data_IF_438648483065
#
_entry.id   IF_438648483065
#
_cell.length_a   1.000
_cell.length_b   1.000
_cell.length_c   1.000
_cell.angle_alpha   90.00
_cell.angle_beta   90.00
_cell.angle_gamma   90.00
#
_symmetry.space_group_name_H-M   'P 1'
#
loop_
_entity.id
_entity.type
_entity.pdbx_description
1 polymer ?
#
# COMPACT_ATOMS: atom_id res chain seq x y z
N UNK A 1 54.28 9.73 50.68
CA UNK A 1 54.22 11.18 50.31
C UNK A 1 52.99 10.66 48.60
N UNK A 2 51.32 10.86 48.99
CA UNK A 2 50.35 10.43 48.11
C UNK A 2 50.28 11.71 47.65
N UNK A 3 50.22 12.07 46.58
CA UNK A 3 49.51 13.17 45.23
C UNK A 3 48.22 13.40 45.38
N UNK A 4 47.47 14.29 45.98
CA UNK A 4 45.97 14.37 45.81
C UNK A 4 45.89 15.16 43.93
N UNK A 5 45.32 14.04 43.56
CA UNK A 5 45.16 14.96 41.83
C UNK A 5 44.18 15.99 42.17
N UNK A 6 43.97 17.07 42.20
CA UNK A 6 43.03 18.32 42.33
C UNK A 6 42.46 17.90 41.10
N UNK A 7 41.06 17.79 41.48
CA UNK A 7 40.03 17.44 40.47
C UNK A 7 39.38 19.09 40.05
N UNK A 8 40.12 19.69 38.67
CA UNK A 8 39.16 21.03 38.49
C UNK A 8 37.70 20.65 37.70
N UNK A 9 36.87 21.06 38.47
CA UNK A 9 35.60 21.08 38.00
C UNK A 9 35.14 21.91 37.12
N UNK A 10 35.59 21.91 35.61
CA UNK A 10 35.11 22.48 34.57
C UNK A 10 33.53 22.86 33.92
N UNK A 11 32.85 23.02 35.44
CA UNK A 11 31.33 23.04 35.21
C UNK A 11 30.73 23.92 34.20
N UNK A 12 31.48 25.28 34.30
CA UNK A 12 30.41 25.97 33.29
C UNK A 12 30.76 25.52 31.99
N UNK A 13 32.23 24.98 31.14
CA UNK A 13 32.09 24.50 29.86
C UNK A 13 31.18 23.04 29.29
N UNK A 14 31.26 22.59 30.46
CA UNK A 14 29.79 21.10 30.28
C UNK A 14 28.78 21.72 30.36
N UNK A 15 28.25 22.83 31.13
CA UNK A 15 26.74 23.61 30.83
C UNK A 15 26.44 23.98 29.31
N UNK A 16 27.74 24.36 28.92
CA UNK A 16 27.55 25.17 27.52
C UNK A 16 27.58 24.08 26.19
N UNK A 17 28.16 22.94 26.82
CA UNK A 17 27.66 21.53 26.20
C UNK A 17 26.54 20.99 26.01
N UNK A 18 26.21 20.49 27.44
CA UNK A 18 25.17 20.24 27.49
C UNK A 18 23.79 20.78 27.06
N UNK A 19 23.79 22.43 27.24
CA UNK A 19 22.50 23.17 26.59
C UNK A 19 22.79 23.22 25.08
N UNK A 20 23.90 22.89 24.24
CA UNK A 20 23.70 23.00 22.70
C UNK A 20 23.71 21.67 22.68
N UNK A 21 23.50 20.55 22.93
CA UNK A 21 22.99 19.03 23.26
C UNK A 21 21.56 19.07 23.01
N UNK A 22 21.24 19.63 24.26
CA UNK A 22 19.42 20.12 24.55
C UNK A 22 18.97 20.84 23.52
N UNK A 23 19.73 21.91 23.22
CA UNK A 23 18.89 22.83 22.08
C UNK A 23 18.78 21.86 21.04
N UNK A 24 19.72 21.40 20.56
CA UNK A 24 19.87 20.23 19.25
C UNK A 24 18.85 19.12 19.29
N UNK A 25 18.79 18.56 20.31
CA UNK A 25 17.76 17.50 20.56
C UNK A 25 16.14 18.00 20.99
N UNK A 26 16.01 19.21 21.25
CA UNK A 26 14.81 19.87 20.91
C UNK A 26 14.60 20.70 19.64
N UNK A 27 15.21 21.24 19.06
CA UNK A 27 14.96 21.55 17.58
C UNK A 27 15.14 20.09 16.64
N UNK A 28 15.80 19.30 16.83
CA UNK A 28 15.32 18.07 15.92
C UNK A 28 14.11 17.42 16.41
N UNK A 29 13.63 17.45 17.73
CA UNK A 29 11.95 16.89 18.24
C UNK A 29 11.07 17.89 17.63
N UNK A 30 11.22 19.93 17.74
CA UNK A 30 10.23 19.93 16.88
C UNK A 30 10.37 19.56 15.67
N UNK A 31 11.40 20.07 14.70
CA UNK A 31 11.42 19.30 13.48
C UNK A 31 10.91 18.06 13.22
N UNK A 32 11.18 17.23 13.69
CA UNK A 32 9.73 16.05 13.75
C UNK A 32 8.66 15.97 13.96
N UNK A 33 8.29 16.92 14.75
CA UNK A 33 6.40 16.98 15.28
C UNK A 33 6.20 18.05 13.56
N UNK A 34 6.60 19.03 13.66
CA UNK A 34 6.28 19.35 12.22
C UNK A 34 5.98 18.58 10.79
N UNK A 35 7.32 17.45 10.53
CA UNK A 35 7.24 16.92 9.40
C UNK A 35 6.27 16.19 9.81
N UNK A 36 5.36 15.11 11.25
CA UNK A 36 4.82 14.75 11.44
C UNK A 36 3.33 15.51 11.08
N UNK A 37 3.29 16.25 11.65
CA UNK A 37 2.03 16.83 11.33
C UNK A 37 1.58 17.54 10.09
N UNK A 38 2.74 17.89 9.13
CA UNK A 38 2.66 17.97 7.41
C UNK A 38 2.60 16.84 7.14
N UNK A 39 2.71 15.49 7.29
CA UNK A 39 2.52 14.23 7.10
C UNK A 39 0.85 14.30 7.21
N UNK A 40 0.74 14.04 8.32
CA UNK A 40 -0.93 14.53 9.12
C UNK A 40 -1.90 14.68 8.11
N UNK A 41 -1.80 15.87 7.96
CA UNK A 41 -2.20 16.98 6.92
C UNK A 41 -2.34 16.56 5.55
N UNK A 42 -1.09 15.45 4.92
CA UNK A 42 -1.24 15.37 3.70
C UNK A 42 -2.72 14.16 3.58
N UNK A 43 -1.97 13.20 4.55
CA UNK A 43 -2.93 11.74 4.86
C UNK A 43 -4.31 11.99 4.83
N UNK A 44 -4.99 12.67 5.70
CA UNK A 44 -6.34 13.54 6.31
C UNK A 44 -7.06 13.87 4.63
N UNK A 45 -5.99 15.17 4.22
CA UNK A 45 -6.09 15.30 3.13
C UNK A 45 -6.96 15.22 1.62
N UNK A 46 -6.09 13.88 1.59
CA UNK A 46 -6.29 13.08 0.56
C UNK A 46 -7.08 11.68 0.91
N UNK A 47 -7.99 11.90 2.29
CA UNK A 47 -8.66 11.03 2.30
C UNK A 47 -9.84 10.90 1.83
N UNK A 48 -10.68 12.24 1.84
CA UNK A 48 -12.08 12.53 1.45
C UNK A 48 -11.98 13.61 -0.09
N UNK A 49 -13.03 14.13 -0.63
CA UNK A 49 -12.82 15.25 -1.71
C UNK A 49 -13.32 15.21 -2.68
N UNK A 50 -14.11 15.94 -3.61
CA UNK A 50 -14.93 16.11 -4.41
C UNK A 50 -13.72 15.60 -5.78
N UNK A 51 -14.95 14.36 -6.40
CA UNK A 51 -14.26 13.74 -7.67
C UNK A 51 -15.14 13.68 -8.74
N UNK A 52 -14.58 14.67 -9.99
CA UNK A 52 -14.85 14.42 -11.51
C UNK A 52 -15.01 12.91 -11.92
N UNK A 53 -16.21 12.13 -12.25
CA UNK A 53 -16.88 11.00 -12.35
C UNK A 53 -17.49 11.24 -13.80
N UNK A 54 -16.77 10.66 -14.94
CA UNK A 54 -17.66 10.36 -16.32
C UNK A 54 -17.74 8.74 -16.24
N UNK A 55 -19.74 8.60 -16.70
CA UNK A 55 -19.75 7.67 -16.95
C UNK A 55 -20.05 7.33 -18.50
N UNK A 56 -20.24 6.23 -19.08
CA UNK A 56 -20.72 5.77 -20.68
C UNK A 56 -22.19 6.05 -20.57
N UNK A 57 -22.46 5.74 -20.11
CA UNK A 57 -24.12 5.89 -19.68
C UNK A 57 -24.60 6.94 -18.13
N UNK A 58 -25.48 7.63 -17.98
CA UNK A 58 -25.56 8.09 -16.61
C UNK A 58 -26.62 7.82 -16.00
N UNK A 59 -26.44 7.80 -14.82
CA UNK A 59 -27.28 7.09 -13.90
C UNK A 59 -28.74 7.92 -13.94
N UNK A 60 -28.85 9.25 -14.28
CA UNK A 60 -30.51 9.50 -14.02
C UNK A 60 -30.68 9.44 -15.53
N UNK A 61 -30.18 8.91 -16.39
CA UNK A 61 -30.60 8.78 -17.93
C UNK A 61 -31.30 7.22 -17.71
N UNK A 62 -31.04 6.68 -16.74
CA UNK A 62 -32.00 5.44 -16.53
C UNK A 62 -32.79 5.42 -15.38
N UNK A 63 -32.60 6.67 -14.77
CA UNK A 63 -33.74 6.75 -13.77
C UNK A 63 -33.45 5.74 -12.68
N UNK A 64 -31.92 5.94 -12.33
CA UNK A 64 -31.25 5.41 -11.26
C UNK A 64 -30.55 6.10 -10.47
N UNK A 65 -30.57 5.82 -8.97
CA UNK A 65 -29.64 6.14 -7.98
C UNK A 65 -28.76 5.31 -7.63
N UNK A 66 -27.57 5.81 -7.56
CA UNK A 66 -26.27 5.11 -7.32
C UNK A 66 -25.96 4.47 -5.87
N UNK A 67 -26.78 5.36 -5.06
CA UNK A 67 -26.74 5.39 -3.58
C UNK A 67 -27.59 4.01 -3.01
N UNK A 68 -28.87 4.18 -3.42
CA UNK A 68 -29.91 2.63 -3.33
C UNK A 68 -29.82 1.85 -4.45
N UNK A 69 -29.07 1.71 -5.34
CA UNK A 69 -28.78 0.78 -6.48
C UNK A 69 -28.74 -0.73 -6.30
N UNK A 70 -28.03 -0.82 -4.69
CA UNK A 70 -28.15 -2.11 -4.39
C UNK A 70 -28.96 -2.84 -3.69
N UNK A 71 -30.23 -1.74 -3.77
CA UNK A 71 -31.64 -1.86 -3.26
C UNK A 71 -32.67 -1.88 -4.32
N UNK A 72 -32.67 -1.89 -5.93
CA UNK A 72 -33.20 -2.04 -6.74
C UNK A 72 -34.14 -3.02 -7.03
N UNK A 73 -34.89 -2.89 -7.58
CA UNK A 73 -35.93 -4.55 -8.03
C UNK A 73 -34.40 -5.52 -9.04
N UNK A 74 -34.81 -6.72 -8.94
CA UNK A 74 -33.67 -7.06 -9.53
C UNK A 74 -34.42 -7.78 -11.21
N UNK A 75 -35.46 -7.74 -11.44
CA UNK A 75 -35.93 -7.63 -12.59
C UNK A 75 -35.44 -6.17 -13.65
N UNK A 76 -35.64 -4.78 -12.57
CA UNK A 76 -35.27 -3.89 -13.39
C UNK A 76 -33.60 -3.98 -13.21
N UNK A 77 -32.85 -3.81 -12.92
CA UNK A 77 -31.58 -4.65 -12.97
C UNK A 77 -31.17 -5.57 -13.81
N UNK A 78 -31.84 -6.53 -14.45
CA UNK A 78 -32.19 -7.65 -15.61
C UNK A 78 -32.25 -6.73 -16.76
N UNK A 79 -33.22 -6.15 -16.29
CA UNK A 79 -33.57 -5.41 -18.05
C UNK A 79 -33.17 -4.25 -18.64
N UNK A 80 -32.28 -3.81 -17.43
CA UNK A 80 -31.24 -2.54 -17.94
C UNK A 80 -29.80 -3.50 -18.28
N UNK A 81 -29.43 -4.64 -18.07
CA UNK A 81 -28.45 -5.73 -18.04
C UNK A 81 -28.92 -5.95 -19.58
N UNK A 82 -29.71 -6.58 -20.03
CA UNK A 82 -30.59 -7.44 -21.32
C UNK A 82 -30.33 -5.97 -22.22
N UNK A 83 -30.76 -4.61 -21.72
CA UNK A 83 -30.75 -3.59 -23.08
C UNK A 83 -30.02 -3.18 -22.99
N UNK A 84 -28.59 -2.64 -22.46
CA UNK A 84 -27.55 -1.99 -22.49
C UNK A 84 -26.00 -2.69 -22.54
N UNK A 85 -26.51 -4.49 -22.53
CA UNK A 85 -25.04 -4.58 -22.74
C UNK A 85 -25.26 -5.05 -24.22
N UNK A 86 -24.13 -5.98 -24.90
CA UNK A 86 -23.53 -6.11 -25.74
C UNK A 86 -24.23 -7.80 -26.05
N UNK A 87 -24.74 -8.20 -26.96
CA UNK A 87 -25.12 -9.66 -26.88
C UNK A 87 -23.65 -10.45 -26.84
N UNK A 88 -22.80 -10.12 -27.26
CA UNK A 88 -21.26 -10.99 -26.87
C UNK A 88 -20.89 -11.06 -25.48
N UNK A 89 -21.09 -10.12 -24.91
CA UNK A 89 -21.10 -10.06 -23.16
C UNK A 89 -22.04 -10.87 -22.48
N UNK A 90 -23.42 -10.59 -23.12
CA UNK A 90 -24.45 -11.52 -22.42
C UNK A 90 -24.84 -13.02 -22.32
N UNK A 91 -23.79 -13.53 -23.53
CA UNK A 91 -23.67 -14.48 -24.14
C UNK A 91 -22.85 -15.47 -23.20
N UNK A 92 -21.62 -14.93 -23.09
CA UNK A 92 -20.71 -14.97 -21.94
C UNK A 92 -20.89 -15.07 -20.30
N UNK A 93 -21.96 -13.96 -19.78
CA UNK A 93 -22.48 -13.44 -18.57
C UNK A 93 -23.25 -15.40 -18.60
N UNK A 94 -24.21 -15.46 -19.21
CA UNK A 94 -24.89 -16.70 -19.10
C UNK A 94 -24.48 -17.70 -18.90
N UNK A 95 -23.21 -18.17 -19.65
CA UNK A 95 -22.47 -19.35 -19.51
C UNK A 95 -21.75 -19.56 -18.25
N UNK A 96 -21.33 -18.66 -17.89
CA UNK A 96 -20.76 -18.53 -16.39
C UNK A 96 -21.74 -18.35 -15.37
N UNK A 97 -22.87 -17.94 -15.32
CA UNK A 97 -23.97 -17.75 -14.29
C UNK A 97 -25.12 -16.80 -15.00
N UNK A 98 -26.12 -17.67 -14.80
CA UNK A 98 -27.24 -16.97 -15.80
C UNK A 98 -27.64 -15.44 -14.49
N UNK A 99 -28.47 -14.89 -15.17
CA UNK A 99 -28.92 -13.58 -14.89
C UNK A 99 -29.91 -13.63 -13.60
N UNK A 100 -30.71 -14.73 -13.80
CA UNK A 100 -31.56 -14.64 -12.89
C UNK A 100 -31.40 -15.35 -11.56
N UNK A 101 -30.44 -16.02 -11.53
CA UNK A 101 -29.69 -16.60 -10.77
C UNK A 101 -28.51 -15.86 -10.04
N UNK A 102 -28.34 -14.52 -10.39
CA UNK A 102 -27.32 -13.85 -9.47
C UNK A 102 -28.46 -13.05 -8.44
N UNK A 103 -27.85 -12.79 -6.97
CA UNK A 103 -27.79 -12.20 -6.57
C UNK A 103 -28.12 -10.62 -6.46
N UNK A 104 -29.16 -9.81 -6.02
CA UNK A 104 -29.18 -8.65 -6.47
C UNK A 104 -27.98 -7.27 -6.52
N UNK A 105 -27.14 -7.48 -5.14
CA UNK A 105 -25.92 -7.01 -4.96
C UNK A 105 -24.95 -7.03 -6.43
N UNK A 106 -25.26 -8.59 -6.86
CA UNK A 106 -24.31 -9.05 -7.81
C UNK A 106 -24.92 -8.28 -9.50
N UNK A 107 -26.37 -7.93 -9.76
CA UNK A 107 -26.50 -7.67 -10.71
C UNK A 107 -26.19 -6.23 -10.42
N UNK A 108 -26.59 -5.48 -9.14
CA UNK A 108 -26.36 -3.77 -9.30
C UNK A 108 -24.60 -3.47 -9.66
N UNK A 109 -23.68 -4.55 -8.93
CA UNK A 109 -22.29 -4.57 -9.16
C UNK A 109 -22.24 -4.46 -10.91
N UNK A 110 -22.64 -5.61 -11.87
CA UNK A 110 -22.78 -5.99 -13.45
C UNK A 110 -23.29 -4.42 -13.72
N UNK A 111 -24.08 -4.04 -13.06
CA UNK A 111 -24.43 -2.84 -14.11
C UNK A 111 -23.47 -1.33 -13.84
N UNK A 112 -22.97 -1.26 -12.65
CA UNK A 112 -22.25 -0.21 -12.27
C UNK A 112 -20.72 -0.67 -13.30
N UNK A 113 -20.51 -1.86 -13.28
CA UNK A 113 -19.14 -2.03 -14.04
C UNK A 113 -19.10 -2.16 -15.70
N UNK A 114 -20.22 -2.40 -15.90
CA UNK A 114 -20.49 -2.97 -17.29
C UNK A 114 -21.38 -2.22 -18.08
N UNK A 115 -22.19 -1.32 -17.76
CA UNK A 115 -23.28 -0.24 -18.36
C UNK A 115 -22.78 0.88 -17.87
N UNK A 116 -22.69 1.12 -16.60
CA UNK A 116 -22.24 3.06 -16.10
C UNK A 116 -20.93 3.15 -16.24
N UNK A 117 -20.22 2.01 -16.21
CA UNK A 117 -18.16 2.63 -16.30
C UNK A 117 -18.01 3.76 -15.62
N UNK A 118 -18.31 3.70 -14.29
CA UNK A 118 -17.55 5.01 -13.82
C UNK A 118 -16.05 5.23 -13.76
N UNK A 119 -15.79 6.63 -14.15
CA UNK A 119 -14.45 6.64 -14.44
C UNK A 119 -13.58 8.08 -13.94
N UNK A 120 -12.92 8.18 -12.97
CA UNK A 120 -12.68 9.05 -12.56
C UNK A 120 -11.83 9.70 -13.42
N UNK A 121 -12.19 10.98 -13.49
CA UNK A 121 -11.16 11.55 -14.35
C UNK A 121 -10.17 12.64 -13.84
N UNK A 122 -10.57 13.27 -12.45
CA UNK A 122 -9.91 13.67 -11.87
C UNK A 122 -10.54 14.22 -10.41
N UNK A 123 -9.65 14.06 -9.00
CA UNK A 123 -9.93 14.73 -7.68
C UNK A 123 -9.40 15.61 -7.43
N UNK A 124 -9.78 16.58 -6.23
CA UNK A 124 -9.81 17.32 -5.39
C UNK A 124 -9.35 16.92 -3.86
N UNK A 125 -8.63 17.20 -3.60
CA UNK A 125 -8.46 17.10 -1.99
C UNK A 125 -9.52 17.70 -0.42
N UNK A 126 -9.92 17.23 0.43
CA UNK A 126 -10.60 17.36 1.14
C UNK A 126 -10.68 18.99 1.09
N UNK A 127 -9.51 19.57 1.73
CA UNK A 127 -9.31 21.00 2.19
C UNK A 127 -9.66 21.58 1.09
N UNK A 128 -8.81 21.60 -0.33
CA UNK A 128 -9.60 22.39 -1.09
C UNK A 128 -11.02 22.32 -1.65
N UNK A 129 -11.81 21.06 -1.80
CA UNK A 129 -12.94 20.67 -1.59
C UNK A 129 -13.93 21.20 -1.26
N UNK A 130 -13.61 21.68 0.41
CA UNK A 130 -14.04 22.19 1.46
C UNK A 130 -14.53 23.88 1.09
N UNK A 131 -13.05 24.69 0.90
CA UNK A 131 -12.72 25.99 1.19
C UNK A 131 -12.94 26.62 -0.44
N UNK A 132 -12.76 25.94 -1.18
CA UNK A 132 -12.73 26.48 -2.93
C UNK A 132 -12.95 25.76 -3.95
N UNK A 133 -14.69 25.49 -3.59
CA UNK A 133 -15.80 24.58 -4.18
C UNK A 133 -16.23 25.66 -5.28
N UNK A 134 -16.54 26.40 -5.29
CA UNK A 134 -16.30 27.54 -6.35
C UNK A 134 -15.44 27.42 -7.96
N UNK A 135 -14.16 27.19 -7.54
CA UNK A 135 -12.88 27.35 -8.05
C UNK A 135 -12.92 25.90 -9.01
N UNK A 136 -13.36 24.86 -7.97
CA UNK A 136 -13.42 23.29 -8.80
C UNK A 136 -14.88 23.45 -9.62
N UNK A 137 -16.02 23.85 -9.31
CA UNK A 137 -17.26 24.17 -10.17
C UNK A 137 -17.14 24.52 -11.35
N UNK A 138 -16.19 25.27 -11.41
CA UNK A 138 -15.51 26.35 -12.81
C UNK A 138 -14.74 25.54 -13.61
N UNK A 139 -13.92 24.94 -12.54
CA UNK A 139 -12.85 24.02 -13.54
C UNK A 139 -13.24 23.00 -13.95
N UNK A 140 -13.65 22.36 -13.66
CA UNK A 140 -14.87 20.96 -13.47
C UNK A 140 -16.01 21.34 -15.11
N UNK A 141 -16.83 22.38 -15.20
CA UNK A 141 -18.01 23.06 -16.22
C UNK A 141 -17.13 23.13 -17.40
N UNK A 142 -15.59 23.46 -17.06
CA UNK A 142 -14.26 24.51 -18.44
C UNK A 142 -13.53 22.93 -18.98
N UNK A 143 -13.10 22.20 -18.26
CA UNK A 143 -12.47 21.09 -18.48
C UNK A 143 -13.22 19.59 -18.96
N UNK A 144 -13.96 19.31 -17.68
CA UNK A 144 -14.78 17.91 -17.36
C UNK A 144 -16.23 18.51 -17.87
N UNK A 145 -16.66 19.01 -18.84
CA UNK A 145 -17.82 19.13 -19.04
C UNK A 145 -18.96 18.56 -18.74
N UNK A 146 -18.68 16.86 -19.10
CA UNK A 146 -19.57 15.89 -19.02
C UNK A 146 -19.10 15.29 -17.77
N UNK A 147 -18.30 15.58 -17.16
CA UNK A 147 -18.20 14.69 -15.17
C UNK A 147 -19.16 15.42 -14.77
N UNK A 148 -19.69 14.03 -13.95
CA UNK A 148 -20.53 14.80 -12.77
C UNK A 148 -19.55 14.69 -11.33
N UNK A 149 -19.69 15.74 -10.91
CA UNK A 149 -19.26 16.29 -9.37
C UNK A 149 -19.86 15.34 -8.15
N UNK A 150 -18.89 14.05 -7.72
CA UNK A 150 -19.30 13.78 -6.19
C UNK A 150 -18.69 13.12 -5.41
N UNK A 151 -18.88 14.07 -4.28
CA UNK A 151 -18.06 13.49 -2.90
C UNK A 151 -17.64 12.23 -2.52
N UNK A 152 -17.06 11.88 -2.12
CA UNK A 152 -15.95 10.78 -2.42
C UNK A 152 -15.44 10.24 -0.94
N UNK A 153 -15.66 9.64 -0.05
CA UNK A 153 -14.62 8.94 0.81
C UNK A 153 -13.88 7.58 0.20
N UNK A 154 -12.75 8.07 0.17
CA UNK A 154 -11.44 7.24 -0.45
C UNK A 154 -11.64 5.96 1.00
N UNK A 155 -11.27 6.12 2.20
CA UNK A 155 -11.16 5.45 3.41
C UNK A 155 -12.92 4.99 3.88
N UNK A 156 -12.87 3.70 3.55
CA UNK A 156 -14.19 3.41 3.93
C UNK A 156 -14.01 1.77 4.30
N UNK A 157 -15.00 1.02 4.12
CA UNK A 157 -15.03 -0.41 4.81
C UNK A 157 -14.53 -1.08 3.50
N UNK A 158 -15.12 -1.00 2.33
CA UNK A 158 -14.90 -1.27 0.58
C UNK A 158 -13.82 -1.27 0.64
N UNK A 159 -12.74 -0.31 0.94
CA UNK A 159 -11.24 -0.02 0.61
C UNK A 159 -10.69 -1.23 1.35
N UNK A 160 -10.60 -1.38 2.88
CA UNK A 160 -9.80 -2.26 3.41
C UNK A 160 -9.75 -4.07 2.96
N UNK A 161 -11.85 -3.96 2.10
CA UNK A 161 -11.70 -5.57 2.42
C UNK A 161 -11.69 -5.63 0.65
N UNK A 162 -11.67 -5.27 -0.31
CA UNK A 162 -11.31 -5.07 -1.94
C UNK A 162 -9.35 -5.19 -1.96
N UNK A 163 -9.14 -5.90 -3.14
CA UNK A 163 -7.73 -6.45 -3.23
C UNK A 163 -7.32 -4.66 -4.66
N UNK A 164 -6.19 -4.90 -4.71
CA UNK A 164 -5.26 -3.41 -4.94
C UNK A 164 -5.73 -3.41 -6.47
N UNK A 165 -6.21 -2.32 -7.52
CA UNK A 165 -6.76 -2.25 -8.46
C UNK A 165 -6.29 -0.47 -9.32
N UNK A 166 -5.97 -0.42 -10.57
CA UNK A 166 -5.70 0.31 -11.00
C UNK A 166 -6.98 1.51 -11.24
N UNK A 167 -8.10 0.98 -11.08
CA UNK A 167 -9.29 1.70 -10.80
C UNK A 167 -9.23 2.75 -9.24
N UNK A 168 -9.45 3.55 -9.34
CA UNK A 168 -9.50 4.62 -8.15
C UNK A 168 -10.88 3.95 -7.04
N UNK A 169 -12.09 3.75 -8.11
CA UNK A 169 -13.04 3.35 -7.01
C UNK A 169 -12.98 2.09 -6.65
N UNK A 170 -12.27 1.30 -7.65
CA UNK A 170 -12.19 -0.13 -7.22
C UNK A 170 -10.77 -0.68 -6.13
N UNK A 171 -10.36 0.43 -6.27
CA UNK A 171 -8.71 -0.23 -6.00
C UNK A 171 -9.21 -0.30 -4.14
N UNK A 172 -8.59 -1.40 -3.01
CA UNK A 172 -8.57 -1.18 -2.03
C UNK A 172 -7.00 -1.69 -1.49
N UNK A 173 -6.88 -2.07 -0.41
CA UNK A 173 -5.38 -2.22 0.25
C UNK A 173 -5.27 -3.88 1.06
N UNK A 174 -6.48 -4.28 0.44
CA UNK A 174 -6.49 -5.88 1.09
C UNK A 174 -5.48 -6.69 1.26
N UNK A 175 -4.85 -6.91 -0.58
CA UNK A 175 -3.85 -7.66 -0.63
C UNK A 175 -2.35 -7.11 -0.55
N UNK A 176 -2.31 -5.38 -0.11
CA UNK A 176 -0.78 -5.06 0.25
C UNK A 176 -0.87 -5.31 1.98
N UNK A 177 -1.83 -5.62 2.63
CA UNK A 177 -2.35 -5.68 4.09
C UNK A 177 -1.43 -7.13 4.31
N UNK A 178 -2.76 -8.10 3.69
CA UNK A 178 -2.38 -9.82 4.04
C UNK A 178 -0.88 -9.96 3.46
N UNK A 179 -0.39 -9.63 2.05
CA UNK A 179 0.93 -9.62 1.95
C UNK A 179 1.89 -9.17 2.97
N UNK A 180 2.06 -8.22 3.54
CA UNK A 180 2.85 -7.71 4.50
C UNK A 180 2.16 -8.61 5.73
N UNK A 181 1.39 -9.36 5.69
CA UNK A 181 1.43 -10.15 7.14
C UNK A 181 1.70 -11.47 7.03
N UNK A 182 1.51 -11.99 5.98
CA UNK A 182 1.95 -12.95 5.01
C UNK A 182 3.45 -13.10 5.52
N UNK A 183 4.53 -12.28 4.77
CA UNK A 183 5.61 -11.81 5.01
C UNK A 183 6.41 -11.57 6.36
N UNK A 184 5.76 -11.04 6.91
CA UNK A 184 6.22 -10.64 8.92
C UNK A 184 5.85 -12.08 9.45
N UNK A 185 4.89 -12.68 9.03
CA UNK A 185 4.30 -14.10 9.63
C UNK A 185 5.43 -15.36 9.22
N UNK A 186 5.19 -15.43 8.25
CA UNK A 186 6.46 -16.75 7.48
C UNK A 186 8.07 -16.20 7.75
N UNK A 187 7.93 -15.36 7.91
CA UNK A 187 9.78 -14.47 8.20
C UNK A 187 9.49 -15.10 9.73
N UNK A 188 8.74 -14.85 11.00
CA UNK A 188 8.53 -14.64 12.11
C UNK A 188 8.71 -16.16 12.49
N UNK A 189 8.05 -17.15 11.75
CA UNK A 189 7.83 -18.31 12.19
C UNK A 189 8.97 -19.73 11.51
N UNK A 190 10.18 -19.04 10.64
CA UNK A 190 10.81 -19.76 10.47
C UNK A 190 12.20 -18.76 11.14
N UNK A 191 12.41 -17.94 11.21
CA UNK A 191 13.62 -16.94 11.86
C UNK A 191 13.74 -17.39 13.28
N UNK A 192 12.37 -16.84 13.66
CA UNK A 192 12.69 -17.61 15.56
C UNK A 192 13.32 -18.50 15.59
N UNK A 193 12.11 -19.60 15.38
CA UNK A 193 12.62 -20.84 15.69
C UNK A 193 14.13 -20.98 15.64
N UNK A 194 14.56 -20.80 14.31
CA UNK A 194 16.20 -21.10 14.05
C UNK A 194 16.54 -20.50 14.34
N UNK A 195 16.46 -19.17 14.58
CA UNK A 195 17.62 -18.01 15.77
C UNK A 195 17.50 -18.54 17.40
N UNK A 196 16.49 -19.00 17.50
CA UNK A 196 16.19 -19.48 19.35
C UNK A 196 17.28 -20.72 19.16
N UNK A 197 17.19 -21.86 18.52
CA UNK A 197 17.39 -23.05 18.26
C UNK A 197 18.97 -22.73 18.24
N UNK A 198 19.69 -21.99 17.32
CA UNK A 198 20.91 -22.01 16.85
C UNK A 198 22.03 -21.30 18.56
N UNK A 199 20.83 -20.14 19.05
CA UNK A 199 21.32 -19.67 20.05
C UNK A 199 21.52 -20.56 21.24
N UNK A 200 20.45 -21.25 21.15
CA UNK A 200 20.95 -22.60 21.97
C UNK A 200 21.64 -23.22 22.23
N UNK A 201 22.07 -24.21 20.90
CA UNK A 201 23.43 -24.62 20.51
C UNK A 201 24.55 -24.29 20.59
N UNK A 202 24.78 -22.93 20.06
CA UNK A 202 26.03 -22.03 20.45
C UNK A 202 26.08 -21.46 21.67
N UNK A 203 25.66 -22.01 23.03
CA UNK A 203 25.88 -20.95 24.16
C UNK A 203 25.78 -22.10 24.55
N UNK A 204 24.92 -23.64 24.98
CA UNK A 204 25.09 -24.93 25.79
C UNK A 204 25.72 -25.98 25.03
N UNK A 205 26.07 -26.02 24.43
CA UNK A 205 26.39 -27.27 23.32
C UNK A 205 28.12 -27.14 22.17
N UNK A 206 27.93 -25.57 22.12
CA UNK A 206 28.82 -25.28 20.83
C UNK A 206 30.56 -25.08 21.96
N UNK A 207 31.44 -26.47 21.73
CA UNK A 207 32.67 -25.70 22.18
C UNK A 207 33.59 -24.49 21.63
N UNK A 208 33.72 -23.54 23.04
CA UNK A 208 33.84 -22.25 22.49
C UNK A 208 35.37 -22.38 21.83
N UNK A 209 36.04 -23.03 21.83
CA UNK A 209 37.82 -23.75 21.64
C UNK A 209 37.84 -24.01 20.31
N UNK A 210 36.82 -24.72 19.32
CA UNK A 210 36.94 -25.27 18.46
C UNK A 210 36.41 -23.52 16.93
N UNK A 211 37.71 -24.04 16.17
CA UNK A 211 37.95 -22.97 15.69
C UNK A 211 37.06 -22.44 14.58
N UNK A 212 35.93 -23.77 13.97
CA UNK A 212 34.20 -23.52 13.21
C UNK A 212 33.55 -22.99 14.34
N UNK A 213 33.49 -23.07 15.07
CA UNK A 213 32.27 -22.41 16.11
C UNK A 213 32.72 -20.84 16.58
N UNK A 214 34.26 -20.40 16.57
CA UNK A 214 34.49 -19.45 16.51
C UNK A 214 33.99 -18.56 15.35
N UNK A 215 34.25 -18.88 14.35
CA UNK A 215 34.17 -18.59 13.09
C UNK A 215 32.97 -18.02 12.91
N UNK A 216 31.85 -19.09 12.76
CA UNK A 216 30.35 -19.04 13.09
C UNK A 216 30.39 -17.52 13.94
N UNK A 217 30.53 -17.46 15.46
CA UNK A 217 30.07 -16.85 16.31
C UNK A 217 30.76 -15.38 15.27
N UNK A 218 31.70 -15.12 14.91
CA UNK A 218 32.12 -13.67 14.53
C UNK A 218 31.30 -13.26 12.97
N UNK A 219 30.85 -14.74 12.39
CA UNK A 219 29.92 -13.85 11.33
C UNK A 219 28.94 -13.80 11.88
N UNK A 220 28.44 -14.29 13.20
CA UNK A 220 26.91 -13.39 13.17
C UNK A 220 26.99 -12.17 14.19
N UNK A 221 27.96 -12.10 14.74
CA UNK A 221 28.11 -11.01 15.25
C UNK A 221 28.21 -9.81 14.26
N UNK A 222 29.53 -9.89 13.28
CA UNK A 222 29.82 -9.00 12.19
C UNK A 222 28.04 -8.62 11.70
N UNK A 223 27.47 -9.83 11.11
CA UNK A 223 25.78 -9.50 10.51
C UNK A 223 24.84 -8.78 11.44
N UNK A 224 25.35 -8.72 12.73
CA UNK A 224 24.09 -8.24 13.45
C UNK A 224 24.61 -6.68 13.31
N UNK A 225 25.38 -6.43 13.33
CA UNK A 225 26.22 -5.10 13.16
C UNK A 225 26.08 -4.14 11.65
N UNK A 226 25.37 -5.36 11.08
CA UNK A 226 25.09 -4.38 9.64
C UNK A 226 23.94 -3.45 9.53
N UNK A 227 24.04 -2.59 9.24
CA UNK A 227 22.49 -1.68 8.80
C UNK A 227 21.56 -2.81 7.73
N UNK A 228 20.74 -2.28 8.14
CA UNK A 228 19.49 -3.24 7.53
C UNK A 228 19.26 -2.94 6.19
N UNK A 229 19.17 -1.43 5.58
CA UNK A 229 19.62 -1.03 4.14
C UNK A 229 20.72 -1.95 3.41
N UNK A 230 22.11 -2.32 3.81
CA UNK A 230 22.62 -3.10 3.05
C UNK A 230 22.11 -5.16 2.92
N UNK A 231 21.67 -5.09 3.83
CA UNK A 231 20.91 -6.32 3.45
C UNK A 231 19.81 -6.39 2.69
N UNK A 232 18.76 -5.15 2.94
CA UNK A 232 17.76 -5.10 1.51
C UNK A 232 18.75 -4.95 -0.01
N UNK A 233 20.13 -4.04 -0.18
CA UNK A 233 20.49 -4.05 -1.37
C UNK A 233 21.07 -5.07 -1.90
N UNK A 234 21.90 -6.13 -0.89
CA UNK A 234 22.18 -7.81 -0.88
C UNK A 234 21.22 -8.42 -1.21
N UNK A 235 20.02 -8.81 -0.62
CA UNK A 235 18.94 -9.15 -1.14
C UNK A 235 18.66 -8.76 -2.57
N UNK A 236 18.38 -7.42 -3.17
CA UNK A 236 17.55 -7.30 -3.99
C UNK A 236 19.07 -8.05 -5.56
N UNK A 237 20.73 -8.02 -4.97
CA UNK A 237 21.64 -8.72 -5.80
C UNK A 237 21.78 -9.97 -6.20
N UNK A 238 21.38 -10.78 -4.95
CA UNK A 238 21.40 -12.07 -5.12
C UNK A 238 20.21 -12.35 -5.51
N UNK A 239 18.76 -12.40 -4.98
CA UNK A 239 17.77 -12.82 -5.11
C UNK A 239 16.95 -12.64 -6.32
N UNK A 240 17.20 -11.28 -6.61
CA UNK A 240 16.19 -10.77 -8.42
C UNK A 240 17.49 -10.43 -9.00
N UNK A 241 18.95 -10.27 -8.87
CA UNK A 241 19.76 -10.51 -10.35
C UNK A 241 20.46 -11.23 -10.23
N UNK A 242 20.96 -11.73 -9.34
CA UNK A 242 21.75 -13.37 -9.55
C UNK A 242 21.16 -14.62 -9.68
N UNK A 243 19.97 -14.82 -9.00
CA UNK A 243 18.82 -16.02 -9.36
C UNK A 243 17.95 -15.17 -10.59
N UNK A 244 18.18 -14.56 -10.85
CA UNK A 244 16.83 -14.08 -11.87
C UNK A 244 16.61 -15.29 -12.99
N UNK A 245 17.61 -16.12 -13.56
CA UNK A 245 17.27 -16.69 -14.68
C UNK A 245 17.04 -18.52 -14.00
N UNK A 246 16.52 -18.52 -12.64
CA UNK A 246 16.47 -19.32 -11.81
C UNK A 246 14.83 -18.74 -11.50
N UNK A 247 14.55 -17.42 -10.89
CA UNK A 247 13.08 -16.95 -10.53
C UNK A 247 12.47 -16.67 -11.37
N UNK A 248 12.65 -16.15 -12.83
CA UNK A 248 11.89 -15.72 -14.10
C UNK A 248 11.68 -17.30 -14.74
N UNK A 249 12.11 -18.02 -14.61
CA UNK A 249 11.59 -18.93 -15.41
C UNK A 249 12.36 -19.54 -16.58
N UNK A 250 13.73 -18.49 -16.72
CA UNK A 250 14.45 -19.05 -17.93
C UNK A 250 14.83 -20.38 -18.09
N UNK A 251 15.30 -20.50 -17.13
CA UNK A 251 16.12 -22.00 -16.88
C UNK A 251 15.25 -23.10 -17.08
N UNK A 252 13.99 -23.01 -16.56
CA UNK A 252 12.62 -24.11 -16.79
C UNK A 252 12.44 -23.68 -18.53
N UNK A 253 12.87 -23.02 -18.90
CA UNK A 253 12.30 -22.95 -20.51
C UNK A 253 11.12 -22.52 -20.66
N UNK A 254 10.36 -22.29 -19.48
CA UNK A 254 9.02 -20.74 -19.54
C UNK A 254 8.83 -19.60 -19.86
N UNK A 255 10.16 -19.44 -20.55
CA UNK A 255 10.07 -17.85 -21.12
C UNK A 255 10.43 -18.03 -22.41
N UNK A 256 9.69 -17.16 -23.45
CA UNK A 256 10.65 -17.31 -24.84
C UNK A 256 11.63 -16.43 -24.81
N UNK A 257 12.29 -17.16 -25.66
CA UNK A 257 13.90 -16.21 -25.93
C UNK A 257 13.55 -14.93 -26.67
N UNK A 258 14.17 -13.79 -25.93
CA UNK A 258 13.85 -12.77 -25.79
C UNK A 258 12.67 -11.95 -25.32
N UNK A 259 12.13 -12.49 -24.16
CA UNK A 259 11.37 -11.66 -23.24
C UNK A 259 11.91 -11.53 -22.16
N UNK A 260 12.66 -10.69 -21.44
CA UNK A 260 13.30 -11.04 -20.02
C UNK A 260 12.25 -10.03 -19.08
N UNK A 261 11.88 -10.76 -18.28
CA UNK A 261 11.36 -9.70 -17.09
C UNK A 261 12.04 -8.44 -16.41
N UNK A 262 13.68 -8.40 -16.91
CA UNK A 262 14.57 -7.29 -16.75
C UNK A 262 13.65 -6.53 -17.89
N UNK A 263 12.98 -5.23 -18.24
CA UNK A 263 12.98 -3.97 -18.98
C UNK A 263 14.46 -3.88 -19.69
N UNK A 264 14.86 -4.33 -20.09
CA UNK A 264 16.38 -3.96 -21.10
C UNK A 264 16.25 -4.79 -22.18
#
# INVERSE_FOLDING_TARGET
MSQEVLFEPNLPARHRKDRWGLWLFQTATLVGIVVLMALLYNIINNTAGIAAIEYKIYPYALGLDLDTLAQEPKERLITILETYLPPSVRRTLEREKPLAQRTQEQLAILVLERVLRPKVVTTWPLVTSLLHTDEIIQEAQTRYPRAELRWMFWLNKRFLTRPQSSDPIRAGVRTAILGSLWLVGITALTALPLGVATAIYLEEYARKDRWFNRLIQVNINNLAGVPSIIYGILGLAIFVRALEPITSGAVFGAVPEGVTASGR
#
